data_IF_381952198139
#
_entry.id   IF_381952198139
#
_cell.length_a   1.000
_cell.length_b   1.000
_cell.length_c   1.000
_cell.angle_alpha   90.00
_cell.angle_beta   90.00
_cell.angle_gamma   90.00
#
_symmetry.space_group_name_H-M   'P 1'
#
loop_
_entity.id
_entity.type
_entity.pdbx_description
1 polymer ?
#
# COMPACT_ATOMS: atom_id res chain seq x y z
N UNK A 1 -2.97 2.11 -52.14
CA UNK A 1 -2.36 1.59 -50.92
C UNK A 1 -3.13 2.64 -49.89
N UNK A 2 -3.81 1.65 -48.35
CA UNK A 2 -4.60 2.36 -47.98
C UNK A 2 -3.78 2.90 -46.57
N UNK A 3 -3.73 4.19 -46.34
CA UNK A 3 -2.95 4.82 -45.17
C UNK A 3 -4.12 5.02 -44.07
N UNK A 4 -5.05 3.85 -44.23
CA UNK A 4 -6.43 4.03 -42.83
C UNK A 4 -6.16 2.38 -41.95
N UNK A 5 -6.11 3.00 -40.87
CA UNK A 5 -6.97 2.21 -39.72
C UNK A 5 -6.08 1.24 -38.81
N UNK A 6 -4.77 1.05 -38.22
CA UNK A 6 -4.27 0.19 -37.56
C UNK A 6 -4.24 0.19 -36.23
N UNK A 7 -4.33 1.69 -35.69
CA UNK A 7 -4.33 1.52 -34.02
C UNK A 7 -4.98 2.78 -33.39
N UNK A 8 -6.25 2.80 -34.15
CA UNK A 8 -7.66 3.55 -32.66
C UNK A 8 -8.67 2.94 -32.80
N UNK A 9 -8.66 3.00 -31.42
CA UNK A 9 -10.11 2.70 -30.72
C UNK A 9 -11.45 3.12 -31.45
N UNK A 10 -12.13 1.76 -31.90
CA UNK A 10 -13.54 1.83 -32.93
C UNK A 10 -14.79 2.81 -32.04
N UNK A 11 -14.80 3.23 -31.20
CA UNK A 11 -15.24 4.37 -30.67
C UNK A 11 -14.50 5.96 -30.28
N UNK A 12 -13.98 5.81 -30.85
CA UNK A 12 -13.51 7.28 -30.98
C UNK A 12 -13.99 8.31 -31.64
N UNK A 13 -14.23 9.35 -30.47
CA UNK A 13 -15.28 10.55 -31.07
C UNK A 13 -16.85 9.91 -31.31
N UNK A 14 -16.88 8.73 -30.46
CA UNK A 14 -18.17 8.18 -30.43
C UNK A 14 -18.63 7.66 -28.80
N UNK A 15 -19.67 8.42 -28.37
CA UNK A 15 -19.40 8.41 -27.08
C UNK A 15 -21.22 7.33 -26.82
N UNK A 16 -20.90 6.46 -26.07
CA UNK A 16 -22.04 5.29 -25.42
C UNK A 16 -23.35 5.93 -24.86
N UNK A 17 -24.51 6.16 -25.23
CA UNK A 17 -25.61 6.22 -24.29
C UNK A 17 -26.70 4.83 -24.01
N UNK A 18 -27.51 5.54 -22.89
CA UNK A 18 -28.28 4.06 -22.56
C UNK A 18 -29.08 3.27 -23.74
N UNK A 19 -29.63 4.50 -24.94
CA UNK A 19 -30.58 3.91 -25.48
C UNK A 19 -29.89 3.98 -27.06
N UNK A 20 -28.63 4.76 -27.19
CA UNK A 20 -27.89 5.58 -28.21
C UNK A 20 -26.54 5.50 -28.53
N UNK A 21 -25.53 5.37 -29.67
CA UNK A 21 -24.47 5.76 -29.90
C UNK A 21 -24.55 7.33 -30.24
N UNK A 22 -23.65 8.39 -29.56
CA UNK A 22 -23.44 9.63 -30.66
C UNK A 22 -22.10 9.55 -30.89
N UNK A 23 -22.00 10.02 -31.87
CA UNK A 23 -20.57 10.83 -32.80
C UNK A 23 -20.68 12.47 -32.48
N UNK A 24 -19.83 12.68 -32.55
CA UNK A 24 -19.50 14.41 -31.68
C UNK A 24 -17.90 14.94 -32.79
N UNK A 25 -17.73 15.28 -33.36
CA UNK A 25 -16.55 15.91 -34.10
C UNK A 25 -16.61 17.52 -33.95
N UNK A 26 -15.02 18.28 -33.81
CA UNK A 26 -15.19 19.55 -34.20
C UNK A 26 -14.62 19.68 -35.32
N UNK A 27 -15.33 20.10 -36.31
CA UNK A 27 -14.89 20.48 -37.82
C UNK A 27 -14.85 22.22 -38.23
N UNK A 28 -13.68 22.94 -38.29
CA UNK A 28 -13.44 24.06 -38.38
C UNK A 28 -14.17 24.82 -37.14
N UNK A 29 -13.73 24.69 -36.10
CA UNK A 29 -14.46 24.91 -34.49
C UNK A 29 -15.72 25.21 -34.29
N UNK A 30 -16.60 24.19 -34.97
CA UNK A 30 -17.80 24.01 -35.21
C UNK A 30 -18.32 22.34 -34.87
N UNK A 31 -18.86 22.26 -33.55
CA UNK A 31 -19.51 20.95 -33.10
C UNK A 31 -20.32 20.15 -34.38
N UNK A 32 -19.63 19.35 -34.69
CA UNK A 32 -20.83 18.16 -35.39
C UNK A 32 -21.77 17.37 -34.62
N UNK A 33 -22.88 16.79 -34.26
CA UNK A 33 -22.70 15.68 -33.59
C UNK A 33 -23.97 15.13 -34.38
N UNK A 34 -23.70 13.72 -33.97
CA UNK A 34 -25.08 12.86 -35.10
C UNK A 34 -25.09 11.48 -33.64
N UNK A 35 -26.69 11.23 -33.73
CA UNK A 35 -27.34 10.49 -32.69
C UNK A 35 -27.68 9.08 -33.69
N UNK A 36 -27.27 7.63 -33.12
CA UNK A 36 -26.92 6.83 -34.02
C UNK A 36 -28.14 5.22 -32.63
N UNK A 37 -29.56 5.57 -32.83
CA UNK A 37 -30.06 4.80 -31.75
C UNK A 37 -30.24 3.26 -32.28
N UNK A 38 -30.04 2.65 -31.09
CA UNK A 38 -30.46 0.89 -30.96
C UNK A 38 -31.92 0.33 -31.54
N UNK A 39 -33.09 1.40 -31.23
CA UNK A 39 -34.06 0.66 -31.94
C UNK A 39 -34.10 1.40 -33.32
N UNK A 40 -33.50 2.17 -33.60
CA UNK A 40 -33.45 2.37 -35.01
C UNK A 40 -32.76 1.57 -35.84
N UNK A 41 -31.00 0.88 -35.24
CA UNK A 41 -30.61 0.12 -36.04
C UNK A 41 -30.42 -1.35 -36.10
N UNK A 42 -31.67 -1.87 -34.61
CA UNK A 42 -31.85 -3.36 -34.63
C UNK A 42 -31.36 -3.28 -33.27
N UNK A 43 -29.75 -3.02 -32.94
CA UNK A 43 -29.23 -2.96 -32.22
C UNK A 43 -27.52 -2.54 -31.87
N UNK A 44 -27.17 -2.48 -30.33
CA UNK A 44 -26.34 -1.75 -30.09
C UNK A 44 -24.92 -2.22 -31.16
N UNK A 45 -24.82 -3.17 -31.53
CA UNK A 45 -23.75 -3.24 -32.63
C UNK A 45 -23.89 -2.93 -33.88
N UNK A 46 -25.04 -3.02 -34.26
CA UNK A 46 -24.85 -2.68 -35.82
C UNK A 46 -25.74 -1.02 -35.82
N UNK A 47 -25.78 0.36 -34.81
CA UNK A 47 -25.82 0.89 -34.33
C UNK A 47 -24.43 1.69 -34.10
N UNK A 48 -23.52 0.77 -33.47
CA UNK A 48 -22.19 1.22 -33.42
C UNK A 48 -21.58 1.41 -34.77
N UNK A 49 -21.85 0.40 -35.59
CA UNK A 49 -21.22 0.30 -37.12
C UNK A 49 -21.67 1.47 -37.80
N UNK A 50 -23.13 1.64 -37.61
CA UNK A 50 -23.16 2.75 -38.62
C UNK A 50 -22.82 4.82 -38.01
N UNK A 51 -22.55 4.37 -36.48
CA UNK A 51 -21.60 5.18 -35.67
C UNK A 51 -20.71 5.74 -36.74
N UNK A 52 -19.73 4.27 -36.77
CA UNK A 52 -18.50 4.52 -36.81
C UNK A 52 -18.54 4.83 -38.60
N UNK A 53 -19.27 4.33 -39.30
CA UNK A 53 -19.10 4.79 -41.12
C UNK A 53 -19.50 5.70 -41.14
N UNK A 54 -20.07 6.66 -40.66
CA UNK A 54 -20.05 8.23 -40.53
C UNK A 54 -19.53 9.34 -39.72
N UNK A 55 -18.99 8.40 -38.68
CA UNK A 55 -17.32 9.32 -38.59
C UNK A 55 -16.72 9.27 -39.71
N UNK A 56 -16.19 8.27 -39.98
CA UNK A 56 -14.94 7.58 -40.76
C UNK A 56 -15.33 8.60 -41.82
N UNK A 57 -16.71 8.73 -42.76
CA UNK A 57 -17.03 9.85 -43.66
C UNK A 57 -16.43 10.69 -43.58
N UNK A 58 -16.67 11.82 -42.37
CA UNK A 58 -16.42 12.67 -41.67
C UNK A 58 -15.03 13.09 -41.76
N UNK A 59 -14.20 12.40 -41.39
CA UNK A 59 -12.77 12.00 -40.92
C UNK A 59 -12.24 12.36 -42.64
N UNK A 60 -12.71 11.89 -43.52
CA UNK A 60 -12.48 11.21 -45.09
C UNK A 60 -12.66 12.65 -45.69
N UNK A 61 -13.85 13.40 -45.21
CA UNK A 61 -14.30 14.31 -45.97
C UNK A 61 -13.65 15.79 -45.75
N UNK A 62 -12.96 15.97 -44.39
CA UNK A 62 -12.98 17.08 -43.76
C UNK A 62 -11.29 16.75 -43.54
N UNK A 63 -10.91 15.84 -44.52
CA UNK A 63 -9.30 16.21 -44.17
C UNK A 63 -8.75 15.50 -42.45
N UNK A 64 -9.57 15.19 -41.57
CA UNK A 64 -9.39 15.35 -40.66
C UNK A 64 -8.15 14.43 -40.21
N UNK A 65 -6.89 14.89 -39.18
CA UNK A 65 -6.09 13.89 -39.03
C UNK A 65 -6.03 14.03 -37.03
N UNK A 66 -6.38 12.48 -37.65
CA UNK A 66 -6.62 11.36 -36.19
C UNK A 66 -5.54 11.42 -35.21
N UNK A 67 -4.38 11.53 -35.68
CA UNK A 67 -3.10 10.68 -34.94
C UNK A 67 -2.83 12.05 -34.29
N UNK A 68 -2.44 13.28 -34.68
CA UNK A 68 -2.81 14.41 -33.94
C UNK A 68 -3.40 14.76 -32.49
N UNK A 69 -5.00 14.37 -32.78
CA UNK A 69 -5.63 14.62 -31.51
C UNK A 69 -5.35 13.24 -30.79
N UNK A 70 -4.85 11.92 -30.66
CA UNK A 70 -4.64 10.75 -30.61
C UNK A 70 -3.62 10.60 -29.80
N UNK A 71 -2.45 11.73 -29.49
CA UNK A 71 -1.28 11.93 -28.29
C UNK A 71 -1.56 11.17 -27.26
N UNK A 72 -2.35 10.77 -26.93
CA UNK A 72 -2.62 9.94 -25.82
C UNK A 72 -1.93 8.76 -25.42
N UNK A 73 -1.55 8.62 -24.38
CA UNK A 73 -0.83 7.56 -23.59
C UNK A 73 -1.70 6.58 -23.62
N UNK A 74 -1.71 5.45 -24.25
CA UNK A 74 -2.52 4.47 -23.88
C UNK A 74 -3.03 4.16 -22.61
N UNK A 75 -1.62 4.64 -21.36
CA UNK A 75 -2.23 4.72 -19.78
C UNK A 75 -1.94 6.75 -19.36
N UNK A 76 -3.40 6.51 -19.14
CA UNK A 76 -3.39 8.25 -18.79
C UNK A 76 -2.09 8.79 -17.61
N UNK A 77 -1.33 9.78 -17.59
CA UNK A 77 -0.86 10.64 -17.12
C UNK A 77 1.05 10.24 -17.58
N UNK A 78 1.25 9.36 -18.14
CA UNK A 78 2.53 9.23 -19.00
C UNK A 78 3.04 10.79 -20.30
N UNK A 79 3.67 11.26 -19.87
CA UNK A 79 3.93 11.97 -20.88
C UNK A 79 5.83 12.63 -20.64
N UNK A 80 5.93 13.05 -21.76
CA UNK A 80 7.46 13.27 -22.26
C UNK A 80 7.67 15.07 -21.82
N UNK A 81 8.66 15.23 -21.11
CA UNK A 81 8.69 16.40 -20.73
C UNK A 81 10.88 16.61 -20.84
N UNK A 82 10.66 18.19 -20.96
CA UNK A 82 12.28 18.61 -21.24
C UNK A 82 12.34 19.06 -19.62
N UNK A 83 13.62 18.75 -18.96
CA UNK A 83 13.77 20.23 -18.17
C UNK A 83 15.42 20.68 -18.64
N UNK A 84 15.51 21.65 -18.40
CA UNK A 84 16.89 22.81 -18.43
C UNK A 84 17.52 22.78 -16.96
N UNK A 85 18.69 22.30 -16.91
CA UNK A 85 19.59 22.01 -15.43
C UNK A 85 20.21 23.35 -15.61
N UNK A 86 20.30 24.02 -14.53
CA UNK A 86 20.88 25.29 -13.60
C UNK A 86 22.81 25.56 -14.68
N UNK A 87 23.27 24.78 -15.46
CA UNK A 87 24.52 24.99 -16.66
C UNK A 87 23.74 24.92 -18.04
N UNK A 88 22.15 25.28 -18.05
CA UNK A 88 21.92 25.26 -19.67
C UNK A 88 21.01 24.08 -20.54
N UNK A 89 21.81 23.00 -19.67
CA UNK A 89 21.88 21.42 -20.61
C UNK A 89 20.37 21.15 -20.51
N UNK A 90 19.65 20.85 -21.25
CA UNK A 90 18.34 20.09 -21.58
C UNK A 90 18.42 18.80 -21.46
N UNK A 91 17.61 18.24 -20.49
CA UNK A 91 17.26 16.59 -20.33
C UNK A 91 16.36 16.57 -20.69
N UNK A 92 15.68 15.58 -21.47
CA UNK A 92 14.24 15.06 -21.61
C UNK A 92 14.53 13.50 -20.76
N UNK A 93 13.02 14.09 -19.95
CA UNK A 93 12.17 13.20 -18.89
C UNK A 93 11.24 12.01 -19.85
N UNK A 94 10.60 10.65 -19.46
CA UNK A 94 9.30 10.36 -19.86
C UNK A 94 9.04 10.05 -17.90
N UNK A 95 7.93 10.63 -17.71
CA UNK A 95 7.28 11.04 -16.24
C UNK A 95 5.88 10.49 -16.00
N UNK A 96 5.74 9.73 -15.28
CA UNK A 96 4.58 9.22 -14.73
C UNK A 96 3.99 9.94 -13.60
N UNK A 97 2.95 10.50 -14.06
CA UNK A 97 1.77 11.56 -13.30
C UNK A 97 0.93 10.73 -12.29
N UNK A 98 0.60 10.85 -11.15
CA UNK A 98 -0.68 10.63 -10.83
C UNK A 98 -1.33 11.43 -9.68
N UNK A 99 -2.46 10.67 -9.17
CA UNK A 99 -3.23 11.71 -7.80
C UNK A 99 -3.14 10.42 -6.89
N UNK A 100 -2.44 10.41 -5.70
CA UNK A 100 -2.57 9.49 -4.55
C UNK A 100 -2.72 10.69 -3.03
N UNK A 101 -4.16 9.36 -2.82
CA UNK A 101 -4.29 10.57 -1.27
C UNK A 101 -4.47 11.82 -1.72
N UNK A 102 -5.37 12.49 -2.64
CA UNK A 102 -5.40 13.84 -2.86
C UNK A 102 -4.47 14.65 -3.35
N UNK A 103 -3.00 14.09 -3.62
CA UNK A 103 -2.21 14.64 -3.77
C UNK A 103 -1.53 14.31 -5.14
N UNK A 104 -1.10 15.42 -6.18
CA UNK A 104 -0.23 14.87 -7.51
C UNK A 104 0.76 14.51 -7.04
N UNK A 105 1.08 13.49 -7.47
CA UNK A 105 2.89 12.92 -7.32
C UNK A 105 3.11 12.79 -9.18
N UNK A 106 4.54 12.33 -8.64
CA UNK A 106 5.46 12.68 -10.17
C UNK A 106 6.62 11.67 -10.36
N UNK A 107 6.76 10.70 -10.93
CA UNK A 107 8.20 9.61 -11.34
C UNK A 107 8.57 10.13 -12.68
N UNK A 108 10.16 10.76 -12.40
CA UNK A 108 10.98 10.93 -13.85
C UNK A 108 11.80 9.73 -14.23
N UNK A 109 12.22 9.24 -14.99
CA UNK A 109 13.00 8.27 -15.84
C UNK A 109 13.97 9.20 -17.42
N UNK A 110 15.22 9.40 -16.69
CA UNK A 110 15.86 10.05 -17.70
C UNK A 110 16.07 9.72 -19.12
N UNK A 111 15.73 9.87 -20.48
CA UNK A 111 16.45 9.67 -21.53
C UNK A 111 17.62 9.33 -21.73
N UNK A 112 18.65 10.98 -21.44
CA UNK A 112 20.07 9.85 -21.17
C UNK A 112 20.69 9.38 -20.51
N UNK A 113 19.90 8.46 -19.80
CA UNK A 113 20.44 7.27 -18.61
C UNK A 113 19.96 6.10 -19.13
N UNK A 114 18.40 5.81 -19.84
CA UNK A 114 18.31 4.62 -20.30
C UNK A 114 17.58 4.68 -21.17
N UNK A 115 17.66 5.83 -22.54
CA UNK A 115 17.64 5.82 -24.00
C UNK A 115 15.82 6.39 -23.61
N UNK A 116 15.22 6.49 -24.74
CA UNK A 116 14.07 6.86 -25.19
C UNK A 116 12.93 6.14 -25.14
N UNK A 117 13.20 4.43 -24.94
CA UNK A 117 12.10 3.65 -25.64
C UNK A 117 12.37 2.90 -24.37
N UNK A 118 13.43 2.42 -23.28
CA UNK A 118 13.59 2.14 -22.17
C UNK A 118 13.17 2.97 -20.85
N UNK A 119 13.06 4.38 -21.16
CA UNK A 119 12.73 5.40 -20.11
C UNK A 119 11.08 5.64 -20.18
N UNK A 120 10.91 5.57 -21.31
CA UNK A 120 9.29 5.31 -21.74
C UNK A 120 8.70 4.03 -20.98
N UNK A 121 9.24 2.84 -20.98
CA UNK A 121 8.51 1.84 -20.61
C UNK A 121 8.37 1.35 -19.41
N UNK A 122 9.87 1.95 -18.74
CA UNK A 122 10.19 2.13 -17.19
C UNK A 122 8.61 3.29 -16.53
N UNK A 123 8.47 4.37 -17.07
CA UNK A 123 7.23 5.17 -16.80
C UNK A 123 6.19 4.28 -17.11
N UNK A 124 5.86 3.77 -17.98
CA UNK A 124 4.60 3.09 -18.54
C UNK A 124 4.24 1.56 -17.04
N UNK A 125 5.40 0.92 -17.18
CA UNK A 125 5.79 0.08 -16.00
C UNK A 125 5.49 0.16 -14.68
N UNK A 126 5.83 2.00 -14.00
CA UNK A 126 5.37 2.62 -13.16
C UNK A 126 4.08 2.81 -12.61
N UNK A 127 3.60 3.78 -13.56
CA UNK A 127 2.37 3.68 -13.79
C UNK A 127 1.43 2.82 -13.78
N UNK A 128 1.57 1.28 -14.23
CA UNK A 128 0.53 0.42 -14.10
C UNK A 128 1.08 -0.12 -12.57
N UNK A 129 1.87 0.09 -12.13
CA UNK A 129 2.23 -0.31 -10.98
C UNK A 129 1.20 0.05 -9.35
N UNK A 130 1.42 2.21 -10.19
CA UNK A 130 1.06 2.66 -9.04
C UNK A 130 -0.63 2.25 -9.16
N UNK A 131 -1.24 2.03 -10.61
CA UNK A 131 -2.50 2.25 -10.51
C UNK A 131 -3.26 0.78 -10.09
N UNK A 132 -2.02 -0.18 -9.33
CA UNK A 132 -2.31 -1.93 -8.92
C UNK A 132 -2.43 -1.56 -7.61
N UNK A 133 -1.48 -0.09 -6.81
CA UNK A 133 -1.78 0.09 -5.77
C UNK A 133 -3.00 1.16 -5.10
N UNK A 134 -3.36 1.81 -6.01
CA UNK A 134 -4.57 3.00 -5.57
C UNK A 134 -5.74 1.90 -5.74
N UNK A 135 -6.62 2.36 -4.78
CA UNK A 135 -8.20 1.73 -5.38
C UNK A 135 -8.65 2.88 -6.40
N UNK A 136 -9.64 2.50 -6.89
CA UNK A 136 -10.67 3.73 -8.11
C UNK A 136 -10.80 4.85 -7.12
N UNK A 137 -10.83 4.90 -6.09
CA UNK A 137 -10.72 6.44 -5.57
C UNK A 137 -9.39 7.21 -5.32
N UNK A 138 -8.33 6.78 -6.25
CA UNK A 138 -7.40 7.09 -5.93
C UNK A 138 -6.09 7.24 -4.52
N UNK A 139 -6.97 6.78 -3.84
CA UNK A 139 -6.10 6.00 -2.13
C UNK A 139 -5.70 5.20 -2.43
N UNK A 140 -4.23 5.09 -1.67
CA UNK A 140 -3.27 4.54 -1.19
C UNK A 140 -3.65 3.19 -0.34
N UNK A 141 -4.31 2.12 -0.50
CA UNK A 141 -4.78 1.25 0.78
C UNK A 141 -3.79 0.65 1.59
N UNK A 142 -2.57 0.17 1.22
CA UNK A 142 -1.02 -0.21 1.83
C UNK A 142 -0.37 0.93 1.75
N UNK A 143 0.00 2.16 2.19
CA UNK A 143 0.91 3.02 2.70
C UNK A 143 2.13 2.47 3.17
N UNK A 144 3.38 2.12 2.19
CA UNK A 144 4.17 1.83 2.98
C UNK A 144 5.40 3.06 3.63
N UNK A 145 6.21 2.54 4.39
CA UNK A 145 6.87 3.77 4.47
C UNK A 145 8.37 3.52 4.11
N UNK A 146 9.06 4.40 4.19
CA UNK A 146 10.58 4.14 3.58
C UNK A 146 11.57 2.94 4.09
N UNK A 147 12.41 2.23 2.91
CA UNK A 147 12.91 1.07 3.42
C UNK A 147 13.75 1.40 4.50
N UNK A 148 14.27 2.23 4.57
CA UNK A 148 14.89 2.46 5.72
C UNK A 148 14.46 3.23 7.27
N UNK A 149 13.03 3.11 7.39
CA UNK A 149 12.11 3.51 8.37
C UNK A 149 12.89 2.80 9.46
N UNK A 150 12.71 3.27 10.79
CA UNK A 150 13.22 2.00 12.02
C UNK A 150 11.88 1.69 12.62
N UNK A 151 11.96 0.47 12.69
CA UNK A 151 10.69 0.30 13.25
C UNK A 151 11.18 -0.91 14.34
N UNK A 152 10.08 -1.21 15.74
CA UNK A 152 10.60 -1.74 17.00
C UNK A 152 9.38 -2.15 17.08
N UNK A 153 9.62 -3.88 18.58
CA UNK A 153 8.68 -4.52 18.29
C UNK A 153 9.14 -4.71 20.04
N UNK A 154 8.01 -4.39 20.34
CA UNK A 154 8.01 -4.51 22.40
C UNK A 154 7.35 -5.95 22.33
N UNK A 155 8.08 -6.35 23.82
CA UNK A 155 7.43 -8.12 23.95
C UNK A 155 7.66 -8.72 25.19
N UNK A 156 7.17 -9.18 26.11
CA UNK A 156 8.16 -9.81 26.74
C UNK A 156 9.25 -10.79 26.94
N UNK A 157 9.89 -10.95 27.55
CA UNK A 157 11.36 -12.31 27.23
C UNK A 157 10.56 -13.75 26.79
N UNK A 158 9.06 -14.26 27.40
CA UNK A 158 8.92 -15.63 26.94
C UNK A 158 8.51 -15.39 25.33
N UNK A 159 7.69 -14.32 25.02
CA UNK A 159 7.68 -14.11 23.44
C UNK A 159 9.29 -14.15 22.59
N UNK A 160 9.76 -13.21 23.02
CA UNK A 160 10.95 -13.06 22.75
C UNK A 160 11.87 -14.93 21.98
N UNK A 161 12.21 -15.48 23.28
CA UNK A 161 12.35 -16.58 23.58
C UNK A 161 11.47 -17.70 22.37
N UNK A 162 10.38 -17.77 22.35
CA UNK A 162 9.37 -18.38 21.67
C UNK A 162 9.73 -18.00 20.14
N UNK A 163 9.83 -16.71 19.98
CA UNK A 163 9.80 -16.23 18.50
C UNK A 163 11.28 -16.64 17.97
N UNK A 164 11.94 -17.03 18.20
CA UNK A 164 13.95 -17.50 18.54
C UNK A 164 13.57 -19.15 18.09
N UNK A 165 12.89 -19.94 19.33
CA UNK A 165 12.38 -21.34 18.91
C UNK A 165 12.12 -21.28 17.77
N UNK A 166 11.06 -21.00 17.82
CA UNK A 166 10.37 -20.67 16.78
C UNK A 166 11.08 -20.64 14.71
N UNK A 167 12.00 -19.98 14.97
CA UNK A 167 12.75 -19.05 13.98
C UNK A 167 11.85 -18.21 13.21
N UNK A 168 10.96 -17.68 13.70
CA UNK A 168 9.82 -17.12 12.84
C UNK A 168 9.24 -15.98 13.48
N UNK A 169 8.14 -15.49 12.23
CA UNK A 169 7.42 -14.26 13.27
C UNK A 169 5.92 -14.84 13.42
N UNK A 170 5.53 -14.73 14.03
CA UNK A 170 3.93 -14.92 14.77
C UNK A 170 3.09 -13.96 14.18
N UNK A 171 2.00 -14.36 13.20
CA UNK A 171 0.72 -13.19 13.09
C UNK A 171 -0.20 -14.25 13.63
N UNK A 172 -0.79 -13.57 14.70
CA UNK A 172 -2.14 -13.85 15.28
C UNK A 172 -3.12 -13.46 14.02
N UNK A 173 -4.37 -14.59 14.67
CA UNK A 173 -5.84 -13.97 13.37
C UNK A 173 -6.40 -12.53 13.95
N UNK A 174 -7.04 -12.10 13.54
CA UNK A 174 -7.48 -10.62 13.77
C UNK A 174 -8.50 -10.65 14.83
N UNK A 175 -9.40 -11.68 14.95
CA UNK A 175 -9.76 -12.28 16.09
C UNK A 175 -9.52 -12.49 17.79
N UNK A 176 -7.72 -12.26 17.77
CA UNK A 176 -7.14 -12.19 18.85
C UNK A 176 -7.11 -10.40 19.12
N UNK A 177 -7.07 -10.02 18.51
CA UNK A 177 -7.19 -8.61 18.79
C UNK A 177 -8.29 -8.06 20.28
N UNK A 178 -7.79 -6.99 21.09
CA UNK A 178 -8.35 -6.85 22.03
C UNK A 178 -9.39 -5.39 21.88
N UNK A 179 -9.34 -4.71 20.42
CA UNK A 179 -10.12 -3.56 20.28
C UNK A 179 -11.44 -3.56 19.04
N UNK A 180 -12.82 -3.97 19.68
CA UNK A 180 -13.71 -4.24 18.70
C UNK A 180 -13.73 -3.14 17.70
N UNK A 181 -13.29 -2.73 17.27
CA UNK A 181 -13.46 -1.61 16.24
C UNK A 181 -12.49 -2.21 15.39
N UNK A 182 -11.13 -2.62 15.53
CA UNK A 182 -10.15 -3.33 14.13
C UNK A 182 -10.99 -4.35 13.47
N UNK A 183 -10.86 -3.97 12.58
CA UNK A 183 -11.78 -5.13 11.65
C UNK A 183 -13.10 -4.71 11.15
N UNK A 184 -13.63 -3.22 11.41
CA UNK A 184 -15.03 -2.58 11.52
C UNK A 184 -14.80 -1.16 10.65
N UNK A 185 -15.98 -1.49 10.32
CA UNK A 185 -16.47 0.12 9.10
C UNK A 185 -17.35 1.30 10.64
N UNK A 186 -16.78 2.37 9.84
CA UNK A 186 -16.82 3.44 11.07
C UNK A 186 -18.42 4.15 10.99
N UNK A 187 -18.70 4.38 12.21
CA UNK A 187 -20.00 5.14 12.04
C UNK A 187 -20.71 6.15 10.91
N UNK A 188 -19.36 7.13 10.47
CA UNK A 188 -19.72 8.27 9.20
C UNK A 188 -19.68 6.92 7.76
N UNK A 189 -19.22 5.57 7.87
CA UNK A 189 -19.56 4.97 6.81
C UNK A 189 -21.01 4.82 6.53
N UNK A 190 -21.56 4.71 7.86
CA UNK A 190 -23.14 4.60 7.82
C UNK A 190 -23.81 5.88 7.41
N UNK A 191 -23.66 6.72 7.99
CA UNK A 191 -24.01 8.34 7.77
C UNK A 191 -23.57 8.70 6.84
N UNK A 192 -22.85 8.70 6.13
CA UNK A 192 -22.20 9.45 4.65
C UNK A 192 -22.39 8.45 3.61
N UNK A 193 -22.98 7.08 3.85
CA UNK A 193 -23.14 6.41 2.31
C UNK A 193 -24.11 6.72 1.36
N UNK A 194 -25.13 7.22 1.86
CA UNK A 194 -25.97 7.03 0.63
C UNK A 194 -26.11 8.66 -0.16
N UNK A 195 -24.95 10.23 0.86
CA UNK A 195 -24.35 10.89 -0.51
C UNK A 195 -22.98 10.45 -0.97
N UNK A 196 -22.29 9.46 -0.69
CA UNK A 196 -21.10 8.83 -1.16
C UNK A 196 -21.65 8.29 -2.84
N UNK A 197 -23.02 7.64 -2.39
CA UNK A 197 -23.44 6.61 -3.28
C UNK A 197 -24.45 7.03 -3.90
N UNK A 198 -24.92 8.92 -3.98
CA UNK A 198 -25.64 8.73 -4.36
C UNK A 198 -25.93 8.98 -6.08
N UNK A 199 -24.73 8.83 -6.79
CA UNK A 199 -24.76 8.80 -8.37
C UNK A 199 -23.97 7.60 -8.70
N UNK A 200 -24.09 6.58 -7.86
CA UNK A 200 -23.62 5.12 -8.30
C UNK A 200 -25.14 4.01 -8.95
N UNK A 201 -25.50 3.55 -9.50
CA UNK A 201 -26.96 2.90 -9.71
C UNK A 201 -26.83 1.23 -8.52
N UNK A 202 -25.68 1.33 -7.53
CA UNK A 202 -25.76 0.13 -7.07
C UNK A 202 -26.22 0.36 -5.80
N UNK A 203 -26.73 -1.03 -5.19
CA UNK A 203 -27.93 -1.17 -4.37
C UNK A 203 -27.47 -0.58 -3.07
N UNK A 204 -27.92 -0.64 -2.08
CA UNK A 204 -27.55 -0.02 -0.53
C UNK A 204 -26.69 -1.35 0.19
N UNK A 205 -25.73 -1.83 -0.31
CA UNK A 205 -24.86 -3.11 0.58
C UNK A 205 -24.21 -2.89 1.33
N UNK A 206 -24.17 -2.65 2.41
CA UNK A 206 -23.40 -2.01 3.89
C UNK A 206 -23.68 -3.24 4.21
N UNK A 207 -24.66 -3.65 4.92
CA UNK A 207 -24.92 -5.11 5.38
C UNK A 207 -24.24 -6.38 4.69
N UNK A 208 -24.57 -6.55 3.43
CA UNK A 208 -23.49 -7.20 3.14
C UNK A 208 -22.08 -7.85 3.07
N UNK A 209 -21.49 -6.11 3.21
CA UNK A 209 -20.34 -5.72 3.16
C UNK A 209 -19.65 -5.83 4.89
N UNK A 210 -20.56 -6.03 6.01
CA UNK A 210 -20.09 -5.93 7.15
C UNK A 210 -20.25 -7.78 7.27
N UNK A 211 -20.95 -8.05 7.01
CA UNK A 211 -21.18 -9.62 6.69
C UNK A 211 -20.13 -10.71 6.45
N UNK A 212 -19.50 -9.90 4.97
CA UNK A 212 -18.51 -10.48 4.51
C UNK A 212 -17.40 -9.89 5.07
N UNK A 213 -17.09 -9.23 5.42
CA UNK A 213 -15.97 -8.89 6.62
C UNK A 213 -16.03 -9.59 7.78
N UNK A 214 -16.96 -9.93 8.80
CA UNK A 214 -17.38 -10.86 9.47
C UNK A 214 -16.88 -12.00 9.34
N UNK A 215 -17.40 -12.49 7.94
CA UNK A 215 -16.90 -14.21 7.85
C UNK A 215 -15.20 -14.24 7.18
N UNK A 216 -14.59 -13.30 6.99
CA UNK A 216 -13.00 -12.74 6.61
C UNK A 216 -11.97 -12.37 7.86
N UNK A 217 -12.77 -12.02 9.09
CA UNK A 217 -11.20 -11.37 10.20
C UNK A 217 -11.23 -13.04 10.55
N UNK A 218 -11.75 -14.50 10.81
CA UNK A 218 -10.53 -15.44 11.21
C UNK A 218 -9.57 -15.77 9.60
N UNK A 219 -9.71 -15.06 8.99
CA UNK A 219 -8.78 -16.09 8.32
C UNK A 219 -7.54 -14.60 7.67
N UNK A 220 -7.95 -13.66 8.42
CA UNK A 220 -7.13 -11.95 7.91
C UNK A 220 -6.19 -12.36 9.43
N UNK A 221 -4.86 -12.14 8.63
CA UNK A 221 -3.69 -12.45 9.81
C UNK A 221 -3.14 -11.23 10.00
N UNK A 222 -2.48 -10.37 10.92
CA UNK A 222 -1.56 -9.45 11.34
C UNK A 222 -0.44 -9.17 12.18
N UNK A 223 0.50 -8.82 11.53
CA UNK A 223 1.41 -8.76 12.28
C UNK A 223 2.15 -7.22 12.45
N UNK A 224 2.55 -6.80 13.66
CA UNK A 224 2.13 -5.11 13.81
C UNK A 224 3.61 -5.23 14.47
N UNK A 225 4.51 -3.65 14.38
CA UNK A 225 5.64 -3.09 14.35
C UNK A 225 5.48 -1.30 14.72
N UNK A 226 6.07 -0.99 15.25
CA UNK A 226 5.82 0.61 16.08
C UNK A 226 7.00 1.19 15.06
N UNK A 227 6.47 2.12 14.18
CA UNK A 227 7.62 3.07 13.43
C UNK A 227 7.60 3.96 14.11
N UNK A 228 9.37 4.51 15.02
CA UNK A 228 9.66 5.41 15.29
C UNK A 228 11.51 5.44 15.18
N UNK A 229 12.07 6.97 14.90
CA UNK A 229 13.40 7.18 15.11
C UNK A 229 14.20 6.65 16.32
N UNK A 230 13.10 6.41 17.53
CA UNK A 230 13.61 6.28 18.79
C UNK A 230 13.18 5.84 19.53
N UNK A 231 13.86 4.96 20.82
CA UNK A 231 12.49 4.06 21.69
C UNK A 231 11.81 5.02 22.04
N UNK A 232 10.42 4.23 22.37
CA UNK A 232 9.60 4.79 23.27
C UNK A 232 9.00 4.44 24.66
N UNK A 233 9.11 5.45 25.77
CA UNK A 233 8.77 5.01 27.08
C UNK A 233 7.49 4.47 27.00
N UNK A 234 6.30 5.10 26.72
CA UNK A 234 4.94 4.37 26.59
C UNK A 234 5.00 3.24 25.89
N UNK A 235 5.39 3.24 25.47
CA UNK A 235 5.41 1.72 24.50
C UNK A 235 6.07 0.51 25.09
N UNK A 236 6.87 0.15 26.07
CA UNK A 236 7.60 -0.15 26.98
C UNK A 236 6.57 -0.27 27.96
N UNK A 237 5.90 0.00 28.42
CA UNK A 237 4.66 0.42 29.45
C UNK A 237 3.66 -0.53 28.45
N UNK A 238 3.37 -0.36 28.01
CA UNK A 238 1.80 -0.71 27.16
C UNK A 238 1.96 -2.00 26.54
N UNK A 239 3.67 -2.68 26.61
CA UNK A 239 3.74 -4.18 25.87
C UNK A 239 4.26 -4.48 26.46
N UNK A 240 4.91 -4.21 27.91
CA UNK A 240 5.56 -4.92 28.87
C UNK A 240 5.11 -5.13 29.89
N UNK A 241 4.64 -6.21 30.50
CA UNK A 241 3.89 -6.54 31.69
C UNK A 241 4.74 -6.68 33.17
N UNK A 242 6.38 -6.78 32.55
CA UNK A 242 7.49 -7.17 33.66
C UNK A 242 8.58 -6.16 33.50
N UNK A 243 9.33 -6.28 33.85
CA UNK A 243 10.93 -5.17 33.88
C UNK A 243 11.81 -6.47 33.19
N UNK A 244 11.53 -7.88 33.09
CA UNK A 244 11.87 -8.52 31.57
C UNK A 244 11.69 -8.58 30.48
N UNK A 245 11.71 -7.71 29.89
CA UNK A 245 10.96 -7.43 28.80
C UNK A 245 11.99 -6.94 27.80
N UNK A 246 11.70 -7.15 26.11
CA UNK A 246 12.68 -7.05 25.18
C UNK A 246 11.93 -6.27 24.06
N UNK A 247 12.61 -5.18 23.23
CA UNK A 247 12.59 -4.84 21.91
C UNK A 247 13.62 -5.09 20.95
N UNK A 248 13.02 -5.74 20.00
CA UNK A 248 13.91 -6.14 18.55
C UNK A 248 13.68 -4.72 17.79
N UNK A 249 14.72 -4.02 16.97
CA UNK A 249 14.56 -2.94 16.34
C UNK A 249 15.16 -2.99 14.84
N UNK A 250 14.38 -3.35 14.15
CA UNK A 250 15.20 -3.53 12.53
C UNK A 250 14.62 -1.92 11.90
N UNK A 251 14.50 -2.12 10.58
CA UNK A 251 13.72 -1.61 9.33
C UNK A 251 12.96 -2.30 8.55
N UNK A 252 12.04 -1.28 7.87
CA UNK A 252 10.77 -1.72 7.08
C UNK A 252 11.60 -2.42 6.08
N UNK A 253 12.79 -2.10 5.11
CA UNK A 253 13.56 -2.89 3.89
C UNK A 253 13.85 -4.22 4.51
N UNK A 254 13.86 -4.74 5.53
CA UNK A 254 14.64 -5.69 6.23
C UNK A 254 13.49 -6.60 6.09
N UNK A 255 12.35 -5.71 7.09
CA UNK A 255 11.70 -6.75 7.28
C UNK A 255 10.41 -7.24 6.06
N UNK A 256 10.25 -6.50 5.24
CA UNK A 256 9.69 -6.51 3.76
C UNK A 256 10.44 -7.88 3.08
N UNK A 257 12.26 -7.83 2.91
CA UNK A 257 12.74 -8.78 2.74
C UNK A 257 12.80 -10.11 3.65
N UNK A 258 12.71 -9.89 4.53
CA UNK A 258 12.57 -11.60 5.31
C UNK A 258 11.40 -12.06 5.25
N UNK A 259 10.35 -11.43 4.48
CA UNK A 259 8.61 -11.89 4.40
C UNK A 259 8.47 -12.32 3.16
N UNK A 260 7.46 -13.32 3.32
CA UNK A 260 7.11 -13.33 1.84
C UNK A 260 6.21 -12.45 1.05
N UNK A 261 6.23 -12.57 0.09
CA UNK A 261 5.63 -11.80 -1.50
C UNK A 261 4.24 -11.03 -1.08
N UNK A 262 3.30 -12.54 -0.44
CA UNK A 262 2.19 -12.47 -0.51
C UNK A 262 1.92 -11.37 1.03
N UNK A 263 2.68 -11.30 1.46
CA UNK A 263 2.49 -9.98 3.34
C UNK A 263 2.62 -8.74 2.49
N UNK A 264 1.25 -8.44 2.49
CA UNK A 264 0.75 -6.67 2.70
C UNK A 264 1.26 -5.98 3.75
N UNK A 265 1.71 -4.71 3.11
CA UNK A 265 2.33 -3.53 4.41
C UNK A 265 1.78 -2.53 4.14
N UNK A 266 1.22 -2.12 5.15
CA UNK A 266 0.44 -0.65 5.32
C UNK A 266 0.50 0.14 6.72
N UNK A 267 0.92 1.41 6.82
CA UNK A 267 0.85 2.28 7.99
C UNK A 267 -0.61 2.39 8.34
N UNK A 268 -1.21 2.17 9.76
CA UNK A 268 -2.33 2.03 10.21
C UNK A 268 -2.80 3.40 10.00
N UNK A 269 -3.87 3.98 9.44
CA UNK A 269 -4.63 5.46 9.35
C UNK A 269 -5.55 5.49 10.73
N UNK A 270 -5.11 6.32 11.33
CA UNK A 270 -5.76 6.88 12.55
C UNK A 270 -7.09 7.66 12.43
N UNK A 271 -8.25 7.60 12.58
CA UNK A 271 -9.37 8.88 12.54
C UNK A 271 -10.43 8.49 13.37
N UNK A 272 -11.28 9.64 12.93
CA UNK A 272 -12.60 9.73 14.05
C UNK A 272 -13.38 8.88 13.86
N UNK A 273 -13.59 7.63 13.95
CA UNK A 273 -14.58 6.38 14.13
C UNK A 273 -16.41 6.86 13.47
N UNK A 274 -16.57 8.28 14.81
CA UNK A 274 -18.17 8.59 14.50
C UNK A 274 -18.42 9.18 13.49
N UNK A 275 -17.44 10.21 12.60
CA UNK A 275 -17.57 11.00 11.82
C UNK A 275 -16.49 10.71 10.24
N UNK A 276 -16.01 10.27 10.46
CA UNK A 276 -14.47 9.94 9.12
C UNK A 276 -15.26 8.65 8.42
N UNK A 277 -15.11 8.83 7.14
CA UNK A 277 -15.39 7.54 6.04
C UNK A 277 -14.24 6.80 5.81
N UNK A 278 -14.14 5.21 6.06
CA UNK A 278 -13.37 4.04 5.40
C UNK A 278 -13.72 3.97 4.62
N UNK A 279 -13.12 3.89 3.38
CA UNK A 279 -13.06 3.49 1.73
C UNK A 279 -13.70 1.80 1.69
N UNK A 280 -14.53 1.52 0.88
CA UNK A 280 -15.54 0.48 0.86
C UNK A 280 -14.89 -0.09 -0.44
N UNK A 281 -14.02 0.00 -1.35
CA UNK A 281 -13.68 -0.48 -2.26
C UNK A 281 -12.61 -1.87 -2.10
N UNK A 282 -12.03 -2.21 -1.16
CA UNK A 282 -11.42 -3.42 -0.77
C UNK A 282 -11.66 -3.53 0.80
N UNK A 283 -11.77 -5.14 1.05
CA UNK A 283 -11.87 -5.74 1.88
C UNK A 283 -10.71 -5.49 3.22
N UNK A 284 -9.85 -5.20 2.89
CA UNK A 284 -8.81 -5.23 3.90
C UNK A 284 -8.53 -3.76 4.62
N UNK A 285 -9.78 -2.46 4.45
CA UNK A 285 -9.67 -0.98 4.69
C UNK A 285 -9.65 -1.14 6.05
N UNK A 286 -11.08 -2.25 6.78
CA UNK A 286 -11.13 -2.01 7.90
C UNK A 286 -10.14 -2.50 8.75
N UNK A 287 -9.29 -3.52 8.52
CA UNK A 287 -7.85 -3.71 9.12
C UNK A 287 -6.44 -3.24 9.29
N UNK A 288 -6.78 -1.56 8.39
CA UNK A 288 -5.59 -0.51 8.02
C UNK A 288 -6.10 0.61 8.94
N UNK A 289 -7.10 0.40 9.41
CA UNK A 289 -7.96 1.72 9.98
C UNK A 289 -7.76 1.78 11.83
N UNK A 290 -7.52 2.60 12.52
CA UNK A 290 -7.92 2.58 14.01
C UNK A 290 -8.32 3.71 14.62
N UNK A 291 -8.72 3.99 15.84
CA UNK A 291 -9.51 5.12 16.08
C UNK A 291 -8.23 6.00 16.63
N UNK A 292 -8.24 7.44 16.38
CA UNK A 292 -7.55 8.41 16.92
C UNK A 292 -6.83 8.68 18.12
N UNK A 293 -7.79 7.70 19.32
CA UNK A 293 -7.05 7.09 20.72
C UNK A 293 -6.06 6.64 20.58
N UNK A 294 -5.62 6.02 19.25
CA UNK A 294 -4.09 4.88 19.15
C UNK A 294 -3.03 5.61 18.67
N UNK A 295 -3.04 6.95 17.85
CA UNK A 295 -2.21 7.48 16.81
C UNK A 295 -1.24 7.15 17.44
N UNK A 296 -0.74 7.23 18.86
CA UNK A 296 0.72 6.96 19.71
C UNK A 296 0.96 6.03 19.02
N UNK A 297 0.95 5.20 18.68
CA UNK A 297 1.48 3.45 18.17
C UNK A 297 1.94 3.50 17.14
N UNK A 298 1.53 4.55 16.32
CA UNK A 298 2.20 4.73 14.88
C UNK A 298 2.68 3.67 13.77
N UNK A 299 1.81 2.56 13.97
CA UNK A 299 1.51 1.55 13.32
C UNK A 299 2.26 1.06 12.26
N UNK A 300 3.07 0.58 12.18
CA UNK A 300 2.68 -0.68 10.94
C UNK A 300 2.58 -2.24 10.73
N UNK A 301 1.14 -2.10 10.10
CA UNK A 301 0.71 -4.01 9.82
C UNK A 301 1.61 -4.86 8.75
N UNK A 302 1.98 -5.81 8.72
CA UNK A 302 2.41 -6.87 7.64
C UNK A 302 0.95 -7.67 7.93
N UNK A 303 0.25 -7.86 6.86
CA UNK A 303 -1.21 -8.30 6.82
C UNK A 303 -1.29 -9.67 5.44
N UNK A 304 -1.33 -10.69 6.24
CA UNK A 304 -2.28 -11.82 4.74
C UNK A 304 -3.42 -12.29 5.15
N UNK A 305 -4.20 -12.19 4.03
CA UNK A 305 -5.70 -13.54 4.28
C UNK A 305 -5.42 -14.86 3.83
N UNK A 306 -5.83 -15.63 4.78
CA UNK A 306 -5.46 -17.05 5.02
C UNK A 306 -6.52 -17.84 4.38
N UNK A 307 -7.73 -17.27 3.84
CA UNK A 307 -8.71 -17.64 2.43
C UNK A 307 -8.10 -18.72 1.75
N UNK A 308 -7.24 -18.11 1.06
CA UNK A 308 -6.32 -18.55 0.02
C UNK A 308 -5.41 -20.04 -0.16
N UNK A 309 -5.72 -21.36 -0.29
CA UNK A 309 -5.53 -22.46 0.39
C UNK A 309 -4.62 -23.42 -0.03
N UNK A 310 -3.41 -22.02 -0.66
CA UNK A 310 -2.01 -22.79 -1.09
C UNK A 310 -0.98 -21.78 -0.09
N UNK A 311 -0.91 -22.22 0.99
CA UNK A 311 0.35 -21.83 1.90
C UNK A 311 1.81 -22.64 1.39
N UNK A 312 2.75 -21.76 1.38
CA UNK A 312 3.69 -22.43 1.14
C UNK A 312 4.45 -23.26 2.54
N UNK A 313 5.01 -23.98 2.54
CA UNK A 313 6.13 -24.62 4.01
C UNK A 313 6.56 -23.36 4.98
N UNK A 314 6.62 -22.05 4.20
CA UNK A 314 7.03 -21.26 5.70
C UNK A 314 6.14 -20.93 6.46
N UNK A 315 4.30 -21.14 6.19
CA UNK A 315 3.34 -21.07 7.21
C UNK A 315 3.50 -22.49 7.53
N UNK A 316 3.25 -22.45 9.27
CA UNK A 316 2.99 -22.85 10.12
C UNK A 316 1.53 -22.42 10.81
N UNK A 317 0.90 -23.34 10.51
CA UNK A 317 -0.74 -22.85 10.92
C UNK A 317 -0.57 -23.50 12.25
N UNK A 318 -1.48 -22.74 13.45
CA UNK A 318 -1.85 -22.82 14.40
C UNK A 318 -3.17 -22.44 15.32
N UNK A 319 -4.36 -22.94 16.25
CA UNK A 319 -5.20 -22.12 16.79
C UNK A 319 -5.56 -21.07 16.26
N UNK A 320 -4.61 -19.73 16.66
CA UNK A 320 -5.09 -18.66 16.25
C UNK A 320 -4.35 -17.71 15.86
N UNK A 321 -3.51 -18.20 14.72
CA UNK A 321 -3.16 -18.08 13.35
C UNK A 321 -1.83 -18.45 12.85
N UNK A 322 -1.03 -17.94 12.60
CA UNK A 322 0.14 -18.44 11.86
C UNK A 322 1.04 -18.15 12.35
N UNK A 323 2.63 -19.31 12.28
CA UNK A 323 3.89 -19.10 12.30
C UNK A 323 4.47 -19.01 10.96
N UNK A 324 4.74 -17.34 10.60
CA UNK A 324 5.73 -17.44 9.25
C UNK A 324 7.38 -17.67 9.57
N UNK A 325 7.85 -18.39 9.19
CA UNK A 325 9.77 -18.78 9.33
C UNK A 325 10.17 -18.07 8.23
N UNK A 326 11.45 -17.63 8.99
CA UNK A 326 12.13 -16.45 8.66
C UNK A 326 13.45 -16.12 8.84
N UNK A 327 14.54 -15.96 7.88
CA UNK A 327 15.78 -15.59 8.43
C UNK A 327 15.94 -14.28 9.66
N UNK A 328 16.00 -15.02 10.95
CA UNK A 328 16.21 -13.69 12.20
C UNK A 328 17.41 -13.08 12.03
N UNK A 329 18.38 -13.88 11.42
CA UNK A 329 19.70 -13.36 11.42
C UNK A 329 19.59 -11.95 10.47
N UNK A 330 19.10 -11.88 9.30
CA UNK A 330 18.30 -10.57 8.72
C UNK A 330 17.65 -9.91 9.23
N UNK A 331 16.66 -10.08 9.59
CA UNK A 331 15.88 -9.62 10.33
C UNK A 331 16.22 -8.58 12.10
N UNK A 332 16.43 -9.34 12.30
CA UNK A 332 17.13 -8.48 13.65
C UNK A 332 18.26 -8.06 13.83
N UNK A 333 17.96 -6.65 13.97
CA UNK A 333 19.10 -5.63 13.74
C UNK A 333 19.77 -5.46 15.06
N UNK A 334 19.24 -5.05 16.04
CA UNK A 334 19.29 -4.64 17.44
C UNK A 334 18.26 -5.10 18.63
N UNK A 335 18.82 -5.44 19.56
CA UNK A 335 18.05 -6.10 20.58
C UNK A 335 18.47 -5.23 22.06
N UNK A 336 17.15 -4.72 22.86
CA UNK A 336 17.18 -4.08 23.82
C UNK A 336 16.69 -4.21 25.02
N UNK A 337 16.95 -4.58 25.73
CA UNK A 337 16.40 -4.55 27.18
C UNK A 337 15.91 -3.55 27.52
N UNK A 338 14.28 -4.14 28.55
CA UNK A 338 13.98 -2.64 29.29
C UNK A 338 15.12 -1.58 30.52
N UNK A 339 14.82 -0.58 30.31
CA UNK A 339 15.47 0.00 31.08
C UNK A 339 15.51 0.17 32.37
N UNK A 340 14.43 -0.78 32.86
CA UNK A 340 14.09 -1.08 34.14
C UNK A 340 14.62 -2.25 34.55
N UNK A 341 15.09 -2.99 33.62
CA UNK A 341 15.62 -4.48 33.98
C UNK A 341 16.87 -4.64 35.08
N UNK A 342 17.50 -5.29 35.60
CA UNK A 342 18.41 -5.93 35.86
C UNK A 342 19.53 -6.26 35.21
N UNK A 343 20.81 -6.09 35.35
CA UNK A 343 22.31 -6.45 34.86
C UNK A 343 22.38 -8.05 34.37
N UNK A 344 21.53 -8.77 35.52
CA UNK A 344 21.77 -10.27 35.15
C UNK A 344 20.85 -10.84 34.05
N UNK A 345 19.91 -9.70 33.71
CA UNK A 345 18.72 -9.91 33.03
C UNK A 345 19.13 -9.88 31.50
N UNK A 346 20.18 -8.92 31.22
CA UNK A 346 21.22 -8.41 29.94
C UNK A 346 21.68 -9.52 29.49
N UNK A 347 22.17 -9.97 30.65
CA UNK A 347 23.35 -11.27 30.03
C UNK A 347 22.93 -12.25 30.18
N UNK A 348 22.02 -12.95 30.68
CA UNK A 348 20.74 -13.83 30.19
C UNK A 348 20.24 -13.87 28.81
N UNK A 349 19.74 -12.43 28.64
CA UNK A 349 19.78 -12.11 27.05
C UNK A 349 20.71 -12.16 25.86
N UNK A 350 21.47 -11.87 26.28
CA UNK A 350 23.20 -12.17 25.64
C UNK A 350 23.50 -13.29 25.38
N UNK A 351 23.61 -14.55 26.18
CA UNK A 351 23.65 -16.23 26.53
C UNK A 351 22.45 -16.69 25.44
N UNK A 352 21.39 -16.40 25.63
CA UNK A 352 19.91 -16.89 24.78
C UNK A 352 19.78 -16.84 23.37
N UNK A 353 20.44 -15.64 23.12
CA UNK A 353 20.43 -15.05 21.75
C UNK A 353 21.60 -15.68 21.14
N UNK A 354 22.85 -15.81 21.58
CA UNK A 354 23.95 -16.84 20.85
C UNK A 354 23.71 -18.25 20.82
N UNK A 355 22.89 -18.87 21.57
CA UNK A 355 22.34 -20.19 20.98
C UNK A 355 21.36 -20.43 20.08
N UNK A 356 20.70 -19.17 19.79
CA UNK A 356 20.09 -19.02 18.17
C UNK A 356 20.70 -18.55 17.18
N UNK A 357 22.23 -18.23 17.09
CA UNK A 357 22.82 -17.96 15.93
C UNK A 357 23.11 -16.16 15.76
N UNK A 358 22.59 -15.32 16.82
CA UNK A 358 22.70 -14.27 16.43
C UNK A 358 23.76 -13.50 17.66
N UNK A 359 24.48 -13.99 17.57
CA UNK A 359 26.17 -14.04 17.98
C UNK A 359 26.39 -12.62 17.86
N UNK A 360 26.32 -12.29 16.61
CA UNK A 360 26.71 -10.38 16.23
C UNK A 360 25.65 -9.42 16.34
N UNK A 361 24.46 -10.11 16.99
CA UNK A 361 23.45 -9.00 17.47
C UNK A 361 24.06 -8.47 18.74
N UNK A 362 24.13 -7.19 19.01
CA UNK A 362 24.55 -6.91 20.32
C UNK A 362 23.24 -6.18 20.99
N UNK A 363 23.12 -6.91 22.55
CA UNK A 363 22.10 -6.42 22.98
C UNK A 363 22.54 -5.25 24.07
N UNK A 364 21.51 -4.36 23.83
CA UNK A 364 21.34 -2.62 25.16
C UNK A 364 20.71 -3.01 25.71
N UNK A 365 21.25 -2.60 27.36
CA UNK A 365 20.38 -1.83 28.08
C UNK A 365 19.70 -0.39 27.50
N UNK A 366 18.16 -0.37 27.73
CA UNK A 366 17.68 0.78 26.89
C UNK A 366 17.93 1.83 27.96
N UNK A 367 18.61 3.29 27.08
CA UNK A 367 19.49 4.57 27.74
C UNK A 367 18.42 5.13 28.53
N UNK A 368 16.81 4.65 27.98
CA UNK A 368 15.88 5.82 28.48
C UNK A 368 15.67 6.37 30.30
N UNK A 369 16.81 5.88 30.84
CA UNK A 369 16.60 5.50 32.60
C UNK A 369 18.01 6.29 33.14
N UNK A 370 18.93 6.51 31.66
CA UNK A 370 20.44 6.73 32.01
C UNK A 370 20.53 8.60 32.72
N UNK A 371 21.01 8.86 33.48
CA UNK A 371 21.47 9.74 34.15
C UNK A 371 22.00 10.75 33.25
N UNK A 372 21.39 12.09 32.98
CA UNK A 372 21.72 13.16 32.00
C UNK A 372 23.22 13.96 32.65
N UNK A 373 23.41 13.96 33.88
CA UNK A 373 24.48 14.41 34.45
C UNK A 373 25.07 13.67 34.93
N UNK A 374 25.33 12.34 34.50
CA UNK A 374 26.59 11.58 34.82
C UNK A 374 27.82 11.46 33.58
N UNK A 375 28.89 12.47 33.85
CA UNK A 375 29.80 12.33 32.88
C UNK A 375 30.26 11.13 32.72
N UNK A 376 30.30 9.80 32.75
CA UNK A 376 30.68 8.51 32.33
C UNK A 376 29.85 7.80 31.55
N UNK A 377 29.31 8.09 30.04
CA UNK A 377 29.08 6.64 29.65
C UNK A 377 29.87 5.36 30.18
N UNK A 378 29.45 4.58 31.00
CA UNK A 378 29.98 3.33 31.60
C UNK A 378 30.27 2.71 30.35
N UNK A 379 31.02 2.85 29.69
CA UNK A 379 32.15 1.79 28.50
C UNK A 379 32.25 0.61 29.04
N UNK A 380 32.22 -1.03 29.09
CA UNK A 380 31.93 -2.04 29.39
C UNK A 380 33.21 -2.60 29.88
N UNK A 381 33.42 -2.89 30.83
CA UNK A 381 34.33 -3.31 31.67
C UNK A 381 35.56 -3.95 30.78
N UNK A 382 36.77 -3.82 31.35
CA UNK A 382 37.93 -4.47 31.19
C UNK A 382 38.40 -5.59 31.99
N UNK A 383 38.01 -6.52 30.99
CA UNK A 383 38.45 -8.14 31.60
C UNK A 383 39.84 -8.50 31.50
N UNK A 384 40.54 -7.74 32.49
CA UNK A 384 42.10 -8.38 32.61
C UNK A 384 41.81 -9.78 33.09
#
# INVERSE_FOLDING_TARGET
>A
MSNYIIDIPENYYISEYSHHWMVQISIDKKPKTKNFSFRKYGSKKEALKKAISYRDKLVKDNNIDLKKRFKKSKIPGINRTVATRRNGVKVAYWQAIWTENGKQRTKRFSTKTYGENEAKELAIKHREKIIKLLDDSGQTLFEKPDSNTKIWRYMDFTKFVYMLEKGGLFFPNVECFKDPYEGSYSRGNFKMRSFVFSRSKGENKLQEQIEEIKELRPFININCWHMNDFESAGMWKLYSQTNESICIQTTFGKLEKSLPERIKFGKVKYINYDKDWIPESDNYYPFIYKRLSFEHERELRAIFDSSEENFEKTFEKTENGYWINLNLITLVQKIYVSPEADDWFVELVEKVKNKYNLNYKKVYKSPLNNEPNLNKIKTGHNIV
#
